data_IF_905166891036
#
_entry.id   IF_905166891036
#
_cell.length_a   1.000
_cell.length_b   1.000
_cell.length_c   1.000
_cell.angle_alpha   90.00
_cell.angle_beta   90.00
_cell.angle_gamma   90.00
#
_symmetry.space_group_name_H-M   'P 1'
#
loop_
_entity.id
_entity.type
_entity.pdbx_description
1 polymer ?
#
# COMPACT_ATOMS: atom_id res chain seq x y z
N UNK A 1 8.01 33.53 -37.71
CA UNK A 1 8.27 34.78 -36.01
C UNK A 1 7.77 34.10 -34.94
N UNK A 2 8.91 33.74 -34.61
CA UNK A 2 8.57 32.59 -33.27
C UNK A 2 8.40 33.47 -32.03
N UNK A 3 7.64 33.63 -31.19
CA UNK A 3 7.62 34.16 -29.98
C UNK A 3 7.75 33.37 -28.86
N UNK A 4 8.85 32.60 -28.20
CA UNK A 4 8.66 31.88 -27.51
C UNK A 4 7.52 32.55 -26.25
N UNK A 5 6.86 31.95 -25.26
CA UNK A 5 6.66 32.80 -24.03
C UNK A 5 7.23 31.52 -23.06
N UNK A 6 8.31 31.94 -22.67
CA UNK A 6 8.97 31.31 -21.20
C UNK A 6 8.40 32.16 -19.98
N UNK A 7 7.61 31.35 -19.18
CA UNK A 7 7.04 32.04 -17.74
C UNK A 7 6.81 30.56 -17.21
N UNK A 8 7.64 29.59 -16.76
CA UNK A 8 7.50 28.16 -15.65
C UNK A 8 7.57 28.94 -14.29
N UNK A 9 6.80 29.75 -13.63
CA UNK A 9 7.50 30.29 -11.99
C UNK A 9 7.33 28.72 -11.38
N UNK A 10 8.97 28.57 -10.73
CA UNK A 10 8.85 27.76 -9.82
C UNK A 10 8.95 28.47 -9.30
N UNK A 11 7.82 28.24 -7.93
CA UNK A 11 7.58 28.52 -6.84
C UNK A 11 8.67 27.96 -5.24
N UNK A 12 10.61 28.52 -5.77
CA UNK A 12 11.02 28.14 -5.00
C UNK A 12 10.63 28.23 -3.31
N UNK A 13 10.83 27.31 -2.58
CA UNK A 13 10.46 27.05 -1.27
C UNK A 13 11.35 28.32 -0.93
N UNK A 14 10.63 29.20 -0.06
CA UNK A 14 11.23 30.34 0.70
C UNK A 14 12.68 30.05 1.74
N UNK A 15 13.53 30.15 1.41
CA UNK A 15 14.86 29.96 2.72
C UNK A 15 13.94 30.70 4.06
N UNK A 16 13.72 29.38 4.52
CA UNK A 16 13.40 29.93 5.58
C UNK A 16 14.07 29.51 6.78
N UNK A 17 14.75 30.37 7.29
CA UNK A 17 16.34 30.30 8.58
C UNK A 17 16.64 28.71 9.27
N UNK A 18 17.36 28.19 9.45
CA UNK A 18 18.01 27.34 9.77
C UNK A 18 18.11 27.44 11.61
N UNK A 19 16.68 26.89 11.83
CA UNK A 19 16.83 26.71 12.96
C UNK A 19 17.19 25.10 13.66
N UNK A 20 17.99 24.69 14.25
CA UNK A 20 18.41 23.43 14.13
C UNK A 20 16.98 22.15 14.42
N UNK A 21 15.82 21.82 13.22
CA UNK A 21 15.18 20.71 13.78
C UNK A 21 16.26 19.76 14.09
N UNK A 22 16.31 19.50 14.78
CA UNK A 22 17.32 17.86 15.47
C UNK A 22 16.54 17.05 14.54
N UNK A 23 17.19 16.51 13.59
CA UNK A 23 16.97 14.74 12.84
C UNK A 23 17.03 13.74 13.64
N UNK A 24 15.18 13.45 13.90
CA UNK A 24 14.53 12.50 15.03
C UNK A 24 16.09 11.22 14.96
N UNK A 25 16.76 10.74 15.70
CA UNK A 25 17.63 9.68 15.43
C UNK A 25 16.62 8.33 15.12
N UNK A 26 17.86 7.25 14.30
CA UNK A 26 17.30 5.92 13.74
C UNK A 26 16.70 5.28 14.63
N UNK A 27 16.83 5.15 15.95
CA UNK A 27 16.68 4.47 17.20
C UNK A 27 15.42 5.36 17.82
N UNK A 28 15.19 6.39 17.81
CA UNK A 28 13.64 6.91 17.68
C UNK A 28 12.54 6.79 16.57
N UNK A 29 13.16 6.61 15.76
CA UNK A 29 12.32 6.15 14.24
C UNK A 29 11.82 4.74 14.60
N UNK A 30 12.52 3.66 14.99
CA UNK A 30 12.46 2.57 15.46
C UNK A 30 11.63 2.33 16.49
N UNK A 31 11.80 3.23 17.64
CA UNK A 31 10.92 2.65 18.65
C UNK A 31 9.25 3.54 18.61
N UNK A 32 9.30 4.68 18.02
CA UNK A 32 8.05 4.94 17.29
C UNK A 32 7.39 3.86 16.73
N UNK A 33 7.89 3.70 15.17
CA UNK A 33 7.58 2.74 14.34
C UNK A 33 7.13 1.09 15.30
N UNK A 34 7.85 0.64 16.18
CA UNK A 34 7.35 -0.23 16.77
C UNK A 34 6.05 -0.05 18.08
N UNK A 35 6.29 1.30 18.61
CA UNK A 35 5.20 1.79 19.46
C UNK A 35 3.53 1.38 18.56
N UNK A 36 3.29 1.77 17.26
CA UNK A 36 2.13 1.03 16.81
C UNK A 36 2.09 -0.07 16.72
N UNK A 37 2.44 -1.18 16.47
CA UNK A 37 2.24 -2.19 16.88
C UNK A 37 2.25 -2.72 18.55
N UNK A 38 3.48 -2.34 19.50
CA UNK A 38 2.96 -2.12 20.48
C UNK A 38 1.55 -2.38 21.02
N UNK A 39 0.97 -1.15 20.66
CA UNK A 39 -0.11 -0.42 21.57
C UNK A 39 -1.20 -1.76 20.52
N UNK A 40 -1.61 -2.18 19.61
CA UNK A 40 -2.49 -3.57 19.19
C UNK A 40 -2.01 -4.19 19.67
N UNK A 41 -0.44 -4.63 19.75
CA UNK A 41 -0.26 -6.76 19.99
C UNK A 41 0.34 -6.43 21.70
N UNK A 42 0.37 -5.44 22.10
CA UNK A 42 1.20 -5.64 23.39
C UNK A 42 2.74 -6.06 23.73
N UNK A 43 2.69 -7.19 23.51
CA UNK A 43 4.46 -7.73 23.38
C UNK A 43 5.04 -7.62 22.01
N UNK A 44 6.08 -6.63 21.42
CA UNK A 44 6.80 -6.70 20.11
C UNK A 44 8.18 -7.23 20.44
N UNK A 45 8.77 -7.42 19.50
CA UNK A 45 10.29 -7.56 19.54
C UNK A 45 10.94 -7.66 18.31
N UNK A 46 12.18 -7.05 17.98
CA UNK A 46 12.43 -7.35 16.53
C UNK A 46 12.50 -8.33 15.49
N UNK A 47 12.17 -8.56 14.72
CA UNK A 47 12.55 -9.66 13.73
C UNK A 47 13.56 -10.73 14.10
N UNK A 48 13.41 -11.58 13.77
CA UNK A 48 15.28 -12.36 13.53
C UNK A 48 15.58 -12.36 12.06
N UNK A 49 14.81 -11.65 10.96
CA UNK A 49 15.80 -11.15 9.79
C UNK A 49 15.74 -10.00 9.81
N UNK A 50 16.42 -9.41 11.16
CA UNK A 50 17.02 -8.01 11.32
C UNK A 50 18.39 -7.79 10.81
N UNK A 51 18.43 -7.06 9.86
CA UNK A 51 19.54 -6.57 9.42
C UNK A 51 20.30 -5.27 9.75
N UNK A 52 21.54 -4.85 9.13
CA UNK A 52 21.65 -3.78 8.99
C UNK A 52 20.89 -2.42 8.73
N UNK A 53 20.10 -2.64 7.53
CA UNK A 53 19.46 -1.75 7.18
C UNK A 53 17.70 -2.19 6.94
N UNK A 54 17.65 -3.37 7.61
CA UNK A 54 16.26 -3.98 7.46
C UNK A 54 16.00 -3.88 9.45
N UNK A 55 14.78 -3.54 9.62
CA UNK A 55 14.47 -3.38 11.31
C UNK A 55 12.46 -3.75 10.83
N UNK A 56 12.20 -4.87 11.36
CA UNK A 56 10.77 -5.39 11.52
C UNK A 56 10.75 -5.50 13.04
N UNK A 57 9.27 -5.21 13.15
CA UNK A 57 8.35 -5.65 14.61
C UNK A 57 7.74 -7.41 14.52
N UNK A 58 8.21 -7.94 15.25
CA UNK A 58 7.34 -8.94 15.65
C UNK A 58 7.00 -9.18 17.20
N UNK A 59 5.55 -10.01 16.41
CA UNK A 59 5.35 -10.44 17.95
C UNK A 59 4.37 -12.10 17.73
N UNK A 60 4.06 -12.79 18.64
CA UNK A 60 3.27 -14.15 18.63
C UNK A 60 1.99 -13.63 18.43
N UNK A 61 1.40 -12.94 17.57
CA UNK A 61 -0.08 -12.50 16.94
C UNK A 61 -0.02 -13.16 15.32
N UNK A 62 1.16 -12.58 14.72
CA UNK A 62 1.80 -12.95 14.02
C UNK A 62 1.63 -14.64 13.60
N UNK A 63 1.03 -14.66 12.40
CA UNK A 63 1.39 -16.05 11.38
C UNK A 63 2.54 -16.62 11.28
N UNK A 64 3.65 -15.62 11.11
CA UNK A 64 4.79 -15.93 10.39
C UNK A 64 5.75 -14.39 10.94
N UNK A 65 6.88 -14.48 10.58
CA UNK A 65 7.78 -13.39 10.23
C UNK A 65 7.61 -12.78 9.09
N UNK A 66 7.23 -13.21 8.36
CA UNK A 66 7.18 -12.73 6.97
C UNK A 66 6.10 -11.49 6.99
N UNK A 67 5.22 -12.09 7.63
CA UNK A 67 3.94 -10.93 7.88
C UNK A 67 3.83 -9.55 8.29
N UNK A 68 5.15 -9.57 8.93
CA UNK A 68 5.65 -8.18 9.89
C UNK A 68 6.16 -6.82 9.14
N UNK A 69 5.55 -6.19 9.41
CA UNK A 69 5.98 -4.76 9.32
C UNK A 69 7.49 -4.64 9.79
N UNK A 70 8.15 -3.73 8.46
CA UNK A 70 9.18 -3.71 8.35
C UNK A 70 9.80 -1.85 7.83
N UNK A 71 11.00 -1.99 8.13
CA UNK A 71 11.30 -0.68 7.45
C UNK A 71 12.84 -1.19 7.15
N UNK A 72 13.46 -0.32 5.54
CA UNK A 72 14.72 -0.16 4.69
C UNK A 72 14.85 1.08 4.93
N UNK A 73 16.59 0.82 5.91
CA UNK A 73 17.10 2.09 5.69
C UNK A 73 18.50 2.11 5.90
N UNK A 74 18.68 3.04 4.98
CA UNK A 74 20.90 3.18 4.94
C UNK A 74 21.12 4.35 6.11
N UNK A 75 20.50 4.39 6.47
CA UNK A 75 21.13 6.17 7.91
C UNK A 75 21.12 7.62 7.09
N UNK A 76 21.31 8.14 7.42
CA UNK A 76 21.34 10.04 7.38
C UNK A 76 22.17 9.73 6.18
N UNK A 77 22.04 10.90 5.05
CA UNK A 77 22.66 11.40 3.56
C UNK A 77 22.96 12.65 4.09
N UNK A 78 24.38 12.55 4.52
CA UNK A 78 25.50 13.94 4.61
C UNK A 78 25.31 14.73 3.54
N UNK A 79 24.50 15.86 3.44
CA UNK A 79 24.14 17.33 2.58
C UNK A 79 23.26 16.75 1.34
N UNK A 80 22.36 15.45 1.37
CA UNK A 80 21.78 15.45 0.28
C UNK A 80 20.06 15.63 0.97
N UNK A 81 19.42 15.19 -0.20
CA UNK A 81 18.09 15.10 0.25
C UNK A 81 17.96 13.69 0.60
N UNK A 82 16.82 13.46 2.16
CA UNK A 82 16.32 12.45 2.49
C UNK A 82 14.86 12.09 1.95
N UNK A 83 15.24 10.80 1.55
CA UNK A 83 14.20 10.39 0.61
C UNK A 83 13.36 9.53 1.01
N UNK A 84 11.89 9.13 1.44
CA UNK A 84 11.34 8.31 2.39
C UNK A 84 10.18 7.99 1.05
N UNK A 85 9.82 6.52 1.25
CA UNK A 85 8.43 5.70 0.78
C UNK A 85 7.90 4.93 2.01
N UNK A 86 6.72 5.29 1.58
CA UNK A 86 5.43 4.54 2.18
C UNK A 86 4.90 3.34 1.57
N UNK A 87 4.66 1.96 1.77
CA UNK A 87 4.23 0.95 1.07
C UNK A 87 2.94 0.13 1.94
N UNK A 88 1.82 0.57 1.48
CA UNK A 88 0.50 -0.47 1.82
C UNK A 88 0.09 -1.88 1.56
N UNK A 89 0.14 -2.90 1.94
CA UNK A 89 -0.39 -3.71 1.27
C UNK A 89 -1.82 -3.80 1.07
N UNK A 90 -2.29 -4.79 0.11
CA UNK A 90 -3.54 -5.02 0.15
C UNK A 90 -4.73 -5.53 1.33
N UNK A 91 -5.92 -6.23 1.17
CA UNK A 91 -6.72 -6.30 2.05
C UNK A 91 -6.85 -7.50 2.55
N UNK A 92 -6.61 -8.84 1.52
CA UNK A 92 -5.81 -9.99 2.45
C UNK A 92 -4.51 -10.26 2.35
N UNK A 93 -3.92 -9.09 2.45
CA UNK A 93 -2.49 -9.55 1.97
C UNK A 93 -1.25 -9.28 3.49
N UNK A 94 -0.15 -8.89 3.50
CA UNK A 94 1.19 -8.95 4.49
C UNK A 94 1.94 -7.78 3.63
N UNK A 95 2.53 -7.26 4.50
CA UNK A 95 3.98 -6.54 3.85
C UNK A 95 4.91 -7.32 3.20
N UNK A 96 4.83 -8.82 2.67
CA UNK A 96 5.41 -9.90 2.13
C UNK A 96 5.80 -9.43 0.45
N UNK A 97 4.11 -8.88 0.47
CA UNK A 97 3.76 -8.37 -0.91
C UNK A 97 4.78 -7.63 -1.71
N UNK A 98 4.87 -6.57 -0.53
CA UNK A 98 5.59 -5.28 -0.89
C UNK A 98 6.69 -5.59 -1.16
N UNK A 99 7.77 -6.74 -0.45
CA UNK A 99 9.27 -6.49 -0.13
C UNK A 99 9.76 -6.08 -1.91
N UNK A 100 9.06 -6.90 -2.84
CA UNK A 100 10.71 -6.64 -3.84
C UNK A 100 10.59 -5.13 -4.28
N UNK A 101 9.33 -4.50 -4.42
CA UNK A 101 9.15 -2.66 -4.59
C UNK A 101 9.72 -2.35 -3.73
N UNK A 102 9.70 -2.41 -2.49
CA UNK A 102 10.79 -1.78 -1.08
C UNK A 102 12.27 -2.31 -1.53
N UNK A 103 12.59 -3.20 -2.23
CA UNK A 103 13.89 -3.75 -2.49
C UNK A 103 14.44 -2.38 -3.63
N UNK A 104 13.65 -2.58 -4.81
CA UNK A 104 13.62 -1.68 -5.74
C UNK A 104 13.64 0.34 -4.93
N UNK A 105 12.78 0.13 -4.20
CA UNK A 105 12.90 2.20 -3.49
C UNK A 105 14.49 2.06 -2.85
N UNK A 106 14.73 1.35 -2.11
CA UNK A 106 15.68 1.23 -1.47
C UNK A 106 16.89 1.33 -2.35
N UNK A 107 16.94 0.58 -2.63
CA UNK A 107 18.24 0.82 -4.30
C UNK A 107 18.43 2.34 -4.62
N UNK A 108 17.04 2.21 -5.10
CA UNK A 108 16.80 4.13 -5.59
C UNK A 108 17.09 5.08 -4.38
N UNK A 109 17.55 4.67 -3.34
CA UNK A 109 18.14 5.95 -1.97
C UNK A 109 16.77 5.97 -0.66
N UNK A 110 15.75 5.50 -1.32
CA UNK A 110 14.48 5.97 -0.23
C UNK A 110 15.04 4.84 1.02
N UNK A 111 14.48 5.85 2.19
CA UNK A 111 14.14 4.88 3.45
C UNK A 111 13.01 4.21 3.10
N UNK A 112 12.65 2.93 3.42
CA UNK A 112 11.41 2.34 2.98
C UNK A 112 10.76 2.04 4.11
N UNK A 113 9.48 2.46 4.19
CA UNK A 113 8.37 2.01 5.29
C UNK A 113 7.38 1.00 4.60
N UNK A 114 7.14 -0.52 5.27
CA UNK A 114 6.84 -1.07 5.04
C UNK A 114 5.69 -1.56 5.88
N UNK A 115 4.26 -0.79 6.53
CA UNK A 115 3.26 -1.18 7.68
C UNK A 115 2.66 -2.54 7.55
N UNK A 116 2.54 -2.78 8.52
CA UNK A 116 1.01 -4.11 8.47
C UNK A 116 -0.09 -3.19 8.98
N UNK A 117 -1.43 -3.35 8.15
CA UNK A 117 -2.91 -2.60 7.98
C UNK A 117 -3.37 -3.74 9.70
N UNK A 118 -4.20 -2.62 10.39
CA UNK A 118 -4.93 -3.28 11.85
C UNK A 118 -5.50 -4.76 11.33
N UNK A 119 -5.48 -5.67 11.77
CA UNK A 119 -6.80 -7.10 11.60
C UNK A 119 -5.45 -8.03 10.47
N UNK A 120 -4.68 -7.42 9.85
CA UNK A 120 -4.05 -8.11 8.62
C UNK A 120 -2.78 -8.83 9.66
N UNK A 121 -1.92 -9.86 8.80
CA UNK A 121 -1.47 -10.79 9.31
C UNK A 121 -1.24 -11.68 10.62
N UNK A 122 -2.25 -11.81 11.15
CA UNK A 122 -2.11 -12.46 12.51
C UNK A 122 -2.91 -13.73 12.33
N UNK A 123 -2.50 -14.79 13.36
CA UNK A 123 -3.17 -16.14 13.70
C UNK A 123 -4.61 -15.71 13.70
N UNK A 124 -5.00 -15.02 14.43
CA UNK A 124 -6.85 -15.16 14.54
C UNK A 124 -6.92 -13.39 14.05
N UNK A 125 -7.93 -13.45 12.98
CA UNK A 125 -8.12 -11.74 12.73
C UNK A 125 -9.48 -11.79 13.07
N UNK A 126 -10.39 -12.71 12.72
CA UNK A 126 -11.60 -12.61 13.22
C UNK A 126 -12.38 -11.50 14.04
N UNK A 127 -11.78 -11.01 15.19
CA UNK A 127 -12.69 -9.66 15.84
C UNK A 127 -12.00 -8.77 14.96
N UNK A 128 -11.34 -8.82 14.17
CA UNK A 128 -10.71 -7.84 13.62
C UNK A 128 -11.32 -7.27 12.29
N UNK A 129 -11.54 -8.20 11.61
CA UNK A 129 -12.46 -8.41 10.44
C UNK A 129 -13.95 -8.21 10.55
N UNK A 130 -14.20 -8.37 11.30
CA UNK A 130 -15.64 -8.36 11.82
C UNK A 130 -15.74 -6.50 12.83
N UNK A 131 -14.55 -5.95 12.82
CA UNK A 131 -14.58 -4.69 13.57
C UNK A 131 -15.51 -3.65 12.65
N UNK A 132 -16.66 -2.98 13.12
CA UNK A 132 -16.95 -1.49 12.27
C UNK A 132 -16.47 -0.38 12.37
N UNK A 133 -15.41 -0.39 13.21
CA UNK A 133 -14.10 0.87 12.78
C UNK A 133 -13.22 0.45 12.35
N UNK A 134 -13.43 -1.01 11.21
CA UNK A 134 -12.13 -1.32 10.70
C UNK A 134 -11.61 -0.22 9.85
N UNK A 135 -12.81 0.48 8.80
CA UNK A 135 -11.69 1.53 7.77
C UNK A 135 -11.55 2.44 8.68
N UNK A 136 -11.72 3.25 9.55
CA UNK A 136 -11.32 4.11 9.90
C UNK A 136 -9.89 3.79 11.33
N UNK A 137 -9.73 2.36 11.67
CA UNK A 137 -8.55 2.38 11.88
C UNK A 137 -7.23 2.28 11.02
N UNK A 138 -7.85 1.70 9.85
CA UNK A 138 -6.52 1.92 8.45
C UNK A 138 -6.34 3.00 8.52
N UNK A 139 -7.31 3.85 8.12
CA UNK A 139 -7.29 5.69 8.10
C UNK A 139 -6.25 6.24 9.02
N UNK A 140 -6.62 5.59 10.80
CA UNK A 140 -5.76 6.05 11.38
C UNK A 140 -4.60 5.68 11.27
N UNK A 141 -4.30 4.35 11.51
CA UNK A 141 -2.48 3.84 11.25
C UNK A 141 -2.03 4.79 9.78
N UNK A 142 -2.61 4.78 8.79
CA UNK A 142 -1.86 5.65 7.68
C UNK A 142 -1.74 6.83 7.96
N UNK A 143 -2.48 7.42 8.86
CA UNK A 143 -1.97 8.61 9.16
C UNK A 143 -1.09 8.63 9.88
N UNK A 144 -0.71 7.91 10.96
CA UNK A 144 0.47 8.18 11.94
C UNK A 144 1.68 7.43 11.33
N UNK A 145 1.61 6.36 10.09
CA UNK A 145 2.98 5.82 9.47
C UNK A 145 3.17 7.04 8.33
N UNK A 146 2.09 7.84 7.98
CA UNK A 146 2.74 8.84 7.04
C UNK A 146 3.08 10.11 7.72
N UNK A 147 2.48 10.47 9.15
CA UNK A 147 3.55 11.62 9.77
C UNK A 147 4.90 11.02 10.10
N UNK A 148 4.99 10.38 10.93
CA UNK A 148 6.31 9.62 10.94
C UNK A 148 7.41 9.33 9.67
N UNK A 149 7.18 9.25 8.40
CA UNK A 149 7.54 9.09 7.41
C UNK A 149 7.86 10.97 7.10
N UNK A 150 7.05 11.68 7.47
CA UNK A 150 7.36 13.41 6.80
C UNK A 150 8.34 13.74 8.12
N UNK A 151 8.26 13.53 9.30
CA UNK A 151 9.71 13.21 10.37
C UNK A 151 10.89 13.04 9.95
N UNK A 152 11.14 11.97 8.73
CA UNK A 152 12.23 11.34 8.49
C UNK A 152 13.33 11.66 6.95
N UNK A 153 11.98 12.44 6.67
CA UNK A 153 12.78 12.68 5.48
C UNK A 153 12.08 14.82 4.33
N UNK A 154 12.84 14.75 3.67
CA UNK A 154 12.62 15.82 2.73
C UNK A 154 11.87 15.52 1.09
N UNK A 155 11.51 14.39 0.72
CA UNK A 155 10.83 13.92 -0.03
C UNK A 155 10.14 12.51 0.58
N UNK A 156 8.86 12.77 0.12
CA UNK A 156 7.91 11.52 0.84
C UNK A 156 6.94 11.01 -0.72
N UNK A 157 7.15 10.03 -0.80
CA UNK A 157 6.51 8.74 -1.55
C UNK A 157 5.21 7.95 -0.93
N UNK A 158 3.91 8.41 -1.46
CA UNK A 158 3.27 7.55 -0.17
C UNK A 158 2.34 6.24 -1.85
N UNK A 159 2.52 5.17 -0.96
CA UNK A 159 1.71 4.19 -2.22
C UNK A 159 1.36 2.88 -1.71
N UNK A 160 0.50 1.57 -2.23
CA UNK A 160 0.66 0.95 -1.83
C UNK A 160 0.00 -0.44 -3.45
N UNK A 161 -0.45 -1.47 -2.78
CA UNK A 161 -1.25 -2.39 -3.53
C UNK A 161 -2.71 -2.48 -2.98
N UNK A 162 -3.21 -2.22 -4.29
CA UNK A 162 -4.85 -2.62 -3.82
C UNK A 162 -5.52 -1.89 -2.75
N UNK A 163 -6.08 -2.40 -1.89
CA UNK A 163 -6.59 -1.42 -0.61
C UNK A 163 -5.00 -0.73 -0.45
N UNK A 164 -3.80 -0.85 0.26
CA UNK A 164 -2.97 0.27 0.50
C UNK A 164 -2.84 1.41 -0.81
N UNK A 165 -3.19 1.07 -2.03
CA UNK A 165 -3.41 2.16 -3.13
C UNK A 165 -4.76 3.18 -2.67
N UNK A 166 -5.55 2.25 -2.49
CA UNK A 166 -7.08 3.46 -1.97
C UNK A 166 -6.92 4.15 -0.78
N UNK A 167 -6.16 2.96 -0.08
CA UNK A 167 -5.84 4.47 1.73
C UNK A 167 -4.94 5.22 1.43
N UNK A 168 -3.63 5.37 0.61
CA UNK A 168 -2.71 6.40 0.33
C UNK A 168 -3.85 7.34 -0.83
N UNK A 169 -4.46 7.45 -1.52
CA UNK A 169 -4.96 8.14 -2.28
C UNK A 169 -6.04 8.77 -1.14
N UNK A 170 -6.90 8.19 -0.51
CA UNK A 170 -7.98 8.91 0.46
C UNK A 170 -7.31 9.64 1.46
N UNK A 171 -6.30 9.46 1.68
CA UNK A 171 -5.60 10.08 2.83
C UNK A 171 -4.63 11.58 2.54
N UNK A 172 -4.67 10.89 0.79
CA UNK A 172 -3.70 12.38 0.10
C UNK A 172 -4.68 13.20 0.26
N UNK A 173 -6.18 13.00 -0.58
CA UNK A 173 -7.50 13.99 -0.68
C UNK A 173 -7.59 14.33 0.80
N UNK A 174 -7.34 14.02 1.66
CA UNK A 174 -8.35 14.39 2.68
C UNK A 174 -7.07 15.31 3.82
N UNK A 175 -6.16 15.34 3.72
CA UNK A 175 -4.97 15.59 4.48
C UNK A 175 -4.06 16.83 4.12
N UNK A 176 -3.76 17.45 4.47
CA UNK A 176 -3.19 19.11 3.87
C UNK A 176 -1.65 18.54 4.42
N UNK A 177 -0.70 17.25 3.46
CA UNK A 177 0.48 16.74 3.61
C UNK A 177 1.94 17.17 2.86
N UNK A 178 2.83 16.78 2.99
CA UNK A 178 3.87 17.19 2.46
C UNK A 178 4.10 15.64 1.73
N UNK A 179 3.70 15.27 0.99
CA UNK A 179 3.54 14.12 -0.32
C UNK A 179 3.65 14.20 -1.35
N UNK A 180 4.88 14.23 -1.88
CA UNK A 180 5.39 14.58 -3.02
C UNK A 180 5.49 13.62 -4.51
N UNK A 181 4.83 12.63 -4.17
CA UNK A 181 4.51 11.57 -5.08
C UNK A 181 3.46 10.42 -4.66
N UNK A 182 2.64 9.72 -5.25
CA UNK A 182 1.81 8.72 -5.19
C UNK A 182 2.07 7.25 -5.95
N UNK A 183 2.09 6.24 -5.40
CA UNK A 183 2.48 4.71 -6.48
C UNK A 183 1.31 4.34 -5.88
N UNK A 184 0.77 3.64 -6.93
CA UNK A 184 -0.56 2.55 -7.14
C UNK A 184 -0.23 1.33 -7.85
N UNK A 185 -0.12 0.29 -7.38
CA UNK A 185 -0.63 -1.31 -7.90
C UNK A 185 -1.73 -1.57 -7.86
N UNK A 186 -2.27 -1.99 -8.90
CA UNK A 186 -3.62 -2.52 -8.87
C UNK A 186 -4.48 -1.81 -7.90
N UNK A 187 -4.01 -0.50 -7.67
CA UNK A 187 -4.78 0.33 -7.21
C UNK A 187 -6.34 0.23 -6.90
N UNK A 188 -7.27 -0.26 -5.73
CA UNK A 188 -8.23 -0.40 -5.31
C UNK A 188 -9.43 0.89 -5.62
N UNK A 189 -9.67 1.31 -6.66
CA UNK A 189 -10.10 2.54 -6.89
C UNK A 189 -11.68 2.53 -7.37
N UNK A 190 -11.95 0.92 -8.14
CA UNK A 190 -13.06 0.16 -8.02
C UNK A 190 -12.98 -0.76 -7.39
N UNK A 191 -14.46 -1.77 -7.38
CA UNK A 191 -14.34 -3.41 -7.53
C UNK A 191 -14.85 -4.08 -8.14
N UNK A 192 -15.64 -5.14 -8.35
CA UNK A 192 -16.14 -5.72 -9.13
C UNK A 192 -17.48 -5.15 -9.59
N UNK A 193 -18.30 -5.51 -10.18
CA UNK A 193 -19.49 -5.01 -10.24
C UNK A 193 -20.60 -5.77 -9.26
N UNK A 194 -20.56 -7.21 -8.96
CA UNK A 194 -21.23 -7.38 -8.19
C UNK A 194 -20.62 -7.32 -6.67
N UNK A 195 -19.34 -6.72 -6.07
CA UNK A 195 -18.89 -6.56 -5.21
C UNK A 195 -19.70 -4.88 -4.92
N UNK A 196 -19.74 -4.04 -6.01
CA UNK A 196 -20.21 -2.90 -5.40
C UNK A 196 -21.81 -2.82 -5.35
N UNK A 197 -22.30 -4.10 -6.07
CA UNK A 197 -23.72 -4.12 -6.03
C UNK A 197 -24.18 -4.39 -4.89
N UNK A 198 -23.43 -5.05 -3.97
CA UNK A 198 -23.90 -5.44 -2.43
C UNK A 198 -23.72 -4.75 -1.72
N UNK A 199 -22.56 -3.46 -1.79
CA UNK A 199 -22.63 -2.73 -1.00
C UNK A 199 -23.45 -1.48 -0.93
N UNK A 200 -24.54 -1.37 -1.90
CA UNK A 200 -25.60 -0.71 -2.04
C UNK A 200 -26.48 -1.08 -1.21
N UNK A 201 -26.95 -2.44 -0.81
CA UNK A 201 -27.88 -2.95 -0.07
C UNK A 201 -27.95 -2.61 1.42
N UNK A 202 -29.22 -2.02 1.89
CA UNK A 202 -29.20 -1.17 3.29
C UNK A 202 -28.92 -2.89 4.46
N UNK A 203 -28.23 -2.62 5.50
CA UNK A 203 -28.06 -3.42 6.37
C UNK A 203 -26.78 -5.03 6.03
N UNK A 204 -26.29 -4.69 4.61
CA UNK A 204 -25.19 -5.60 4.00
C UNK A 204 -24.27 -5.89 4.85
N UNK A 205 -23.67 -4.51 5.93
CA UNK A 205 -22.85 -4.70 6.59
C UNK A 205 -23.29 -5.74 7.49
N UNK A 206 -24.20 -5.50 8.47
CA UNK A 206 -24.53 -6.54 9.40
C UNK A 206 -24.90 -8.22 8.81
N UNK A 207 -25.39 -8.35 7.57
CA UNK A 207 -24.85 -9.45 7.02
C UNK A 207 -24.28 -9.97 7.05
N UNK A 208 -23.30 -9.28 6.51
CA UNK A 208 -21.74 -10.00 6.17
C UNK A 208 -21.14 -10.14 7.63
N UNK A 209 -21.37 -9.53 8.44
CA UNK A 209 -20.74 -10.26 9.85
C UNK A 209 -21.18 -10.99 10.50
N UNK A 210 -22.44 -11.20 10.07
CA UNK A 210 -23.32 -12.33 10.80
C UNK A 210 -22.48 -14.27 9.84
N UNK A 211 -22.09 -13.85 8.24
CA UNK A 211 -22.13 -14.77 7.68
C UNK A 211 -20.75 -15.15 7.98
N UNK A 212 -20.02 -13.75 7.86
CA UNK A 212 -18.27 -14.27 8.13
C UNK A 212 -18.23 -14.51 9.25
N UNK A 213 -18.87 -15.07 10.00
CA UNK A 213 -18.85 -15.99 11.44
C UNK A 213 -17.56 -16.13 11.99
N UNK A 214 -16.88 -17.14 11.74
CA UNK A 214 -15.20 -17.50 12.44
C UNK A 214 -14.14 -17.18 10.97
N UNK A 215 -13.19 -15.98 11.58
CA UNK A 215 -12.94 -15.71 9.90
C UNK A 215 -11.35 -16.72 9.88
N UNK A 216 -11.32 -17.32 8.34
CA UNK A 216 -10.07 -18.14 8.04
C UNK A 216 -8.92 -17.29 7.58
N UNK A 217 -8.06 -17.56 8.58
CA UNK A 217 -6.85 -16.44 8.81
C UNK A 217 -6.03 -17.95 7.99
N UNK A 218 -6.11 -18.53 8.01
CA UNK A 218 -5.21 -20.12 7.43
C UNK A 218 -5.57 -20.65 5.67
N UNK A 219 -4.62 -20.74 5.02
CA UNK A 219 -4.63 -21.38 3.57
C UNK A 219 -3.63 -21.46 3.07
N UNK A 220 -3.72 -21.77 1.95
CA UNK A 220 -2.34 -21.97 0.98
C UNK A 220 -1.48 -21.11 0.94
N UNK A 221 -1.52 -20.05 0.77
CA UNK A 221 -0.43 -18.91 1.53
C UNK A 221 -0.42 -18.68 2.44
N UNK A 222 1.13 -18.63 3.23
CA UNK A 222 1.53 -18.26 4.58
C UNK A 222 1.11 -16.55 4.34
N UNK A 223 1.58 -16.09 3.93
CA UNK A 223 1.50 -14.50 4.16
C UNK A 223 -0.03 -13.67 3.29
N UNK A 224 -1.25 -14.60 3.12
CA UNK A 224 -2.31 -14.05 2.73
C UNK A 224 -3.29 -14.66 3.48
N UNK A 225 -4.41 -13.84 3.86
CA UNK A 225 -5.69 -14.89 4.17
C UNK A 225 -6.33 -15.49 2.65
N UNK A 226 -7.10 -15.89 2.96
CA UNK A 226 -7.66 -17.60 2.03
C UNK A 226 -9.08 -16.53 1.48
N UNK A 227 -9.53 -15.84 2.02
CA UNK A 227 -10.36 -15.33 1.39
C UNK A 227 -10.38 -13.54 2.34
N UNK A 228 -11.42 -12.80 1.15
CA UNK A 228 -11.47 -11.34 2.20
C UNK A 228 -12.76 -11.53 3.08
N UNK A 229 -13.21 -11.00 4.00
CA UNK A 229 -13.73 -10.84 5.22
C UNK A 229 -14.88 -9.50 4.28
N UNK A 230 -15.98 -9.95 4.19
CA UNK A 230 -17.08 -9.40 3.62
C UNK A 230 -16.89 -8.52 4.07
N UNK A 231 -17.54 -8.02 5.94
CA UNK A 231 -17.03 -6.48 5.82
C UNK A 231 -16.38 -6.04 6.08
N UNK A 232 -14.96 -6.40 6.41
CA UNK A 232 -13.45 -5.82 5.98
C UNK A 232 -14.21 -5.11 3.91
N UNK A 233 -14.29 -6.02 2.79
CA UNK A 233 -14.52 -5.45 1.70
C UNK A 233 -15.58 -4.71 1.79
N UNK A 234 -16.59 -4.46 2.64
CA UNK A 234 -17.80 -3.10 2.49
C UNK A 234 -17.23 -2.10 3.21
N UNK A 235 -15.94 -1.80 4.35
CA UNK A 235 -14.51 -1.37 4.74
C UNK A 235 -14.47 -0.37 3.70
N UNK A 236 -13.73 -1.39 2.98
CA UNK A 236 -13.19 -1.01 1.79
C UNK A 236 -13.98 0.36 0.82
N UNK A 237 -15.17 -0.50 0.52
CA UNK A 237 -15.68 0.37 0.07
C UNK A 237 -16.59 1.34 0.21
N UNK A 238 -16.82 1.84 1.29
CA UNK A 238 -16.61 3.10 2.02
C UNK A 238 -15.47 4.19 1.91
N UNK A 239 -14.16 3.80 1.67
CA UNK A 239 -13.12 4.29 1.57
C UNK A 239 -13.14 4.37 0.06
N UNK A 240 -13.68 3.47 -0.65
CA UNK A 240 -13.31 4.12 -2.55
C UNK A 240 -14.46 4.79 -2.53
N UNK A 241 -16.03 4.87 -1.98
CA UNK A 241 -16.59 6.30 -2.13
C UNK A 241 -16.63 7.56 -1.43
N UNK A 242 -15.79 7.33 -0.30
CA UNK A 242 -15.15 8.56 -0.09
C UNK A 242 -13.92 9.29 -0.95
N UNK A 243 -13.48 8.78 -1.48
CA UNK A 243 -12.57 8.98 -2.75
C UNK A 243 -12.96 9.43 -4.17
N UNK A 244 -14.25 9.02 -4.23
CA UNK A 244 -15.03 9.21 -5.65
C UNK A 244 -15.65 10.60 -5.08
N UNK A 245 -16.01 11.07 -3.82
CA UNK A 245 -17.10 11.55 -3.30
C UNK A 245 -16.50 13.04 -3.19
N UNK A 246 -14.73 13.05 -3.04
CA UNK A 246 -14.02 14.05 -3.00
C UNK A 246 -13.70 14.88 -4.35
N UNK A 247 -13.31 13.42 -5.64
CA UNK A 247 -12.99 13.58 -6.71
C UNK A 247 -14.22 14.71 -7.72
N UNK A 248 -15.77 13.93 -7.18
CA UNK A 248 -16.69 14.70 -7.74
C UNK A 248 -17.16 16.19 -7.17
N UNK A 249 -16.68 16.59 -6.05
CA UNK A 249 -16.36 17.56 -5.59
C UNK A 249 -15.16 18.87 -5.79
N UNK A 250 -14.25 17.93 -6.94
CA UNK A 250 -13.86 18.70 -7.76
C UNK A 250 -12.06 18.66 -7.31
N UNK A 251 -12.10 17.64 -6.02
CA UNK A 251 -10.45 17.49 -5.81
C UNK A 251 -9.68 16.54 -6.87
N UNK A 252 -8.23 17.30 -7.03
CA UNK A 252 -7.33 16.39 -7.58
C UNK A 252 -6.32 15.96 -7.32
N UNK A 253 -5.38 15.41 -8.08
CA UNK A 253 -3.68 15.14 -7.73
C UNK A 253 -3.39 16.04 -8.30
N UNK A 254 -1.95 16.39 -7.46
CA UNK A 254 -1.41 17.75 -7.78
C UNK A 254 0.26 17.12 -7.59
N UNK A 255 0.00 15.65 -7.50
CA UNK A 255 1.61 15.57 -7.33
C UNK A 255 1.69 14.22 -8.41
N UNK A 256 2.80 14.16 -8.82
CA UNK A 256 3.30 12.80 -10.01
C UNK A 256 2.87 11.84 -8.98
N UNK A 257 1.98 10.70 -10.22
CA UNK A 257 1.48 9.52 -10.07
C UNK A 257 2.17 8.79 -10.83
N UNK A 258 2.38 7.31 -10.54
CA UNK A 258 2.66 6.29 -11.16
C UNK A 258 1.58 5.31 -10.73
N UNK A 259 1.27 4.47 -11.68
CA UNK A 259 0.37 3.37 -12.18
C UNK A 259 0.88 2.42 -12.45
N UNK A 260 0.83 1.09 -11.75
CA UNK A 260 0.47 -0.03 -12.21
C UNK A 260 -0.61 -0.47 -12.44
N UNK A 261 -1.34 -1.33 -13.71
CA UNK A 261 -2.20 -2.01 -13.51
C UNK A 261 -2.17 -3.04 -14.61
N UNK A 262 -3.05 -4.27 -14.12
CA UNK A 262 -3.70 -5.29 -15.61
C UNK A 262 -5.00 -5.08 -16.21
N UNK A 263 -4.99 -4.88 -17.57
CA UNK A 263 -6.29 -5.09 -17.91
C UNK A 263 -7.42 -5.88 -17.85
N UNK A 264 -6.60 -6.99 -17.35
CA UNK A 264 -7.55 -8.30 -16.88
C UNK A 264 -7.94 -9.05 -15.25
N UNK A 265 -7.44 -7.66 -14.82
CA UNK A 265 -7.37 -7.31 -13.46
C UNK A 265 -9.13 -7.19 -12.70
N UNK A 266 -9.50 -8.57 -12.44
CA UNK A 266 -10.88 -8.52 -12.43
C UNK A 266 -11.35 -8.24 -10.79
N UNK A 267 -10.91 -8.47 -9.96
CA UNK A 267 -10.68 -7.70 -8.80
C UNK A 267 -11.02 -6.39 -8.22
N UNK A 268 -10.29 -5.64 -8.81
CA UNK A 268 -9.98 -3.64 -8.81
C UNK A 268 -10.33 -3.55 -10.35
N UNK A 269 -11.05 -3.57 -11.47
CA UNK A 269 -11.06 -3.04 -12.31
C UNK A 269 -10.31 -1.76 -12.89
N UNK A 270 -9.62 -1.34 -13.80
CA UNK A 270 -8.51 -0.31 -14.46
C UNK A 270 -9.25 0.78 -14.67
N UNK A 271 -10.87 0.81 -15.27
CA UNK A 271 -11.38 2.02 -14.65
C UNK A 271 -11.67 2.92 -13.86
N UNK A 272 -11.04 2.40 -12.42
CA UNK A 272 -11.21 2.91 -11.18
C UNK A 272 -9.70 3.90 -11.39
N UNK A 273 -8.66 3.43 -11.62
CA UNK A 273 -7.60 4.19 -11.71
C UNK A 273 -7.52 4.80 -13.25
N UNK A 274 -7.94 4.55 -13.80
CA UNK A 274 -8.16 5.38 -15.43
C UNK A 274 -8.98 6.73 -14.72
N UNK A 275 -10.40 6.86 -14.25
CA UNK A 275 -10.84 7.79 -13.64
C UNK A 275 -9.79 8.40 -12.74
N UNK A 276 -9.05 7.74 -11.60
CA UNK A 276 -8.38 8.97 -10.73
C UNK A 276 -7.37 9.58 -11.83
N UNK A 277 -6.64 8.91 -12.79
CA UNK A 277 -5.50 9.77 -13.36
C UNK A 277 -6.44 10.75 -14.55
N UNK A 278 -7.70 10.48 -14.77
CA UNK A 278 -8.39 11.85 -15.65
C UNK A 278 -8.17 13.13 -14.68
N UNK A 279 -8.22 12.63 -13.70
CA UNK A 279 -8.56 13.90 -12.19
C UNK A 279 -6.90 13.98 -11.94
N UNK A 280 -5.89 14.15 -12.42
CA UNK A 280 -4.62 13.82 -12.10
C UNK A 280 -3.94 15.35 -12.92
N UNK A 281 -3.48 16.60 -12.54
CA UNK A 281 -3.29 17.62 -13.65
C UNK A 281 -1.15 17.24 -12.90
N UNK A 282 -0.87 16.31 -12.81
CA UNK A 282 0.56 16.02 -12.51
C UNK A 282 1.03 15.34 -13.79
N UNK A 283 2.44 14.87 -13.78
CA UNK A 283 3.35 14.47 -14.44
C UNK A 283 2.99 12.80 -14.43
N UNK A 284 2.07 12.22 -14.53
CA UNK A 284 1.65 10.76 -14.74
C UNK A 284 2.54 9.57 -15.21
N UNK A 285 3.08 8.60 -14.84
CA UNK A 285 3.10 7.08 -14.97
C UNK A 285 2.29 6.39 -15.31
N UNK A 286 1.90 5.47 -16.53
CA UNK A 286 0.99 4.26 -16.55
C UNK A 286 1.46 3.15 -17.14
N UNK A 287 1.66 2.30 -16.45
CA UNK A 287 2.09 1.00 -16.89
C UNK A 287 1.29 0.00 -16.84
N UNK A 288 0.83 -0.33 -17.75
CA UNK A 288 -0.84 -1.06 -18.41
C UNK A 288 -0.18 -2.37 -18.57
N UNK A 289 -0.56 -3.50 -18.19
CA UNK A 289 -0.16 -4.88 -18.47
C UNK A 289 -1.63 -5.50 -19.66
N UNK A 290 -1.36 -5.78 -20.74
CA UNK A 290 -1.83 -5.71 -21.64
C UNK A 290 -3.17 -7.29 -21.34
N UNK A 291 -4.56 -7.71 -21.72
CA UNK A 291 -4.85 -8.54 -21.33
C UNK A 291 -4.67 -10.12 -21.45
N UNK A 292 -3.65 -10.25 -22.39
CA UNK A 292 -3.36 -10.76 -23.12
C UNK A 292 -1.88 -12.00 -22.14
N UNK A 293 -1.76 -11.27 -21.37
CA UNK A 293 -0.98 -11.70 -20.49
C UNK A 293 -1.72 -12.68 -19.71
N UNK A 294 -2.81 -12.33 -19.41
CA UNK A 294 -3.76 -13.06 -18.16
C UNK A 294 -3.08 -13.21 -16.19
N UNK A 295 -2.66 -11.78 -16.08
CA UNK A 295 -2.17 -11.40 -15.24
C UNK A 295 -3.25 -11.32 -14.24
N UNK A 296 -3.39 -11.68 -13.15
CA UNK A 296 -4.62 -11.82 -12.10
C UNK A 296 -3.83 -10.75 -10.86
N UNK A 297 -4.94 -10.73 -10.11
CA UNK A 297 -4.89 -8.72 -9.32
C UNK A 297 -3.59 -9.02 -8.40
N UNK A 298 -3.58 -9.69 -7.69
CA UNK A 298 -2.41 -9.98 -6.92
C UNK A 298 -0.88 -10.36 -7.55
N UNK A 299 -0.77 -10.75 -8.63
CA UNK A 299 0.86 -11.16 -9.58
C UNK A 299 0.83 -10.56 -10.18
N UNK A 300 0.63 -9.40 -9.89
CA UNK A 300 1.48 -7.75 -10.34
C UNK A 300 2.60 -7.24 -9.49
N UNK A 301 2.71 -7.73 -8.55
CA UNK A 301 3.64 -7.36 -7.83
C UNK A 301 4.57 -8.68 -7.06
N UNK A 302 4.62 -9.60 -7.93
CA UNK A 302 4.74 -10.90 -7.87
C UNK A 302 6.12 -10.99 -8.43
N UNK A 303 6.93 -11.12 -8.42
CA UNK A 303 8.17 -11.77 -9.12
C UNK A 303 8.74 -13.30 -9.19
N UNK A 304 9.70 -13.65 -9.68
CA UNK A 304 9.94 -15.29 -9.72
C UNK A 304 11.09 -15.16 -7.86
N UNK A 305 11.41 -14.12 -7.56
CA UNK A 305 12.04 -14.22 -6.24
C UNK A 305 10.85 -14.08 -5.34
N UNK A 306 10.35 -13.58 -5.65
CA UNK A 306 8.92 -13.14 -4.49
C UNK A 306 8.24 -14.89 -4.58
N UNK A 307 7.75 -15.46 -6.03
CA UNK A 307 6.94 -16.24 -5.84
C UNK A 307 7.81 -17.21 -4.90
N UNK A 308 9.14 -17.83 -5.66
CA UNK A 308 9.91 -19.11 -4.84
C UNK A 308 9.53 -18.66 -2.95
N UNK A 309 9.43 -17.33 -2.68
CA UNK A 309 10.01 -17.27 -1.10
C UNK A 309 8.88 -17.53 -0.74
N UNK A 310 7.60 -17.62 -1.51
CA UNK A 310 6.34 -17.88 -0.79
C UNK A 310 5.64 -18.57 -0.02
N UNK A 311 6.28 -19.80 -0.48
CA UNK A 311 6.17 -21.26 -0.20
C UNK A 311 4.77 -22.04 -0.07
N UNK A 312 4.29 -21.54 -1.13
CA UNK A 312 2.91 -21.82 -1.23
C UNK A 312 2.60 -22.94 -1.26
N UNK A 313 1.49 -23.61 -0.87
CA UNK A 313 0.71 -25.06 -0.93
C UNK A 313 -0.39 -25.21 -1.23
N UNK A 314 -0.28 -25.61 -2.72
CA UNK A 314 -1.08 -26.07 -3.49
C UNK A 314 -2.29 -27.28 -3.22
N UNK A 315 -1.81 -27.98 -1.93
CA UNK A 315 -2.47 -28.89 -1.11
C UNK A 315 -3.89 -28.45 -0.31
N UNK A 316 -3.51 -27.69 -0.15
CA UNK A 316 -4.81 -27.03 0.99
C UNK A 316 -5.62 -26.13 -0.03
N UNK A 317 -5.48 -26.20 -0.93
CA UNK A 317 -6.75 -25.46 -2.36
C UNK A 317 -7.49 -26.15 -2.04
N UNK A 318 -9.11 -25.46 -1.73
CA UNK A 318 -10.54 -26.59 -1.80
C UNK A 318 -11.05 -26.27 -3.02
N UNK A 319 -11.07 -25.63 -3.75
CA UNK A 319 -11.85 -25.15 -5.62
C UNK A 319 -10.09 -24.93 -6.30
N UNK A 320 -10.44 -25.13 -7.77
CA UNK A 320 -9.79 -24.63 -8.89
C UNK A 320 -10.49 -23.68 -9.25
N UNK A 321 -10.11 -22.39 -8.70
CA UNK A 321 -10.70 -21.27 -8.92
C UNK A 321 -9.63 -20.41 -9.45
N UNK A 322 -9.93 -19.71 -10.72
CA UNK A 322 -8.63 -18.49 -12.10
C UNK A 322 -8.47 -17.65 -10.28
N UNK A 323 -7.02 -17.86 -10.97
CA UNK A 323 -6.26 -16.71 -10.03
C UNK A 323 -5.93 -17.52 -8.63
N UNK A 324 -6.28 -18.66 -8.08
CA UNK A 324 -6.46 -18.91 -7.05
C UNK A 324 -4.76 -19.65 -6.81
N UNK A 325 -3.89 -19.88 -7.37
CA UNK A 325 -2.27 -20.08 -7.75
C UNK A 325 -1.61 -18.91 -8.22
N UNK A 326 -0.44 -18.76 -7.42
CA UNK A 326 -0.21 -17.16 -7.90
C UNK A 326 0.95 -17.32 -8.78
N UNK A 327 1.13 -16.76 -9.81
CA UNK A 327 2.28 -16.56 -11.11
C UNK A 327 2.94 -15.26 -10.61
N UNK A 328 4.36 -15.58 -11.27
CA UNK A 328 4.71 -14.48 -11.92
C UNK A 328 4.20 -13.48 -13.10
N UNK A 329 4.84 -12.15 -12.19
CA UNK A 329 4.89 -10.93 -13.58
C UNK A 329 5.85 -11.10 -14.42
N UNK A 330 5.32 -11.78 -15.61
CA UNK A 330 6.45 -11.63 -16.92
C UNK A 330 7.21 -10.06 -17.01
N UNK A 331 6.14 -9.26 -17.06
CA UNK A 331 6.58 -7.91 -17.14
C UNK A 331 7.24 -6.75 -15.59
N UNK A 332 7.82 -7.88 -15.05
CA UNK A 332 8.08 -6.93 -13.58
C UNK A 332 9.24 -6.41 -13.79
N UNK A 333 10.30 -6.78 -14.47
CA UNK A 333 11.18 -6.10 -15.15
C UNK A 333 11.38 -4.62 -15.62
N UNK A 334 10.27 -4.67 -16.53
CA UNK A 334 9.55 -3.47 -17.29
C UNK A 334 9.10 -2.55 -16.12
N UNK A 335 8.13 -3.26 -15.35
CA UNK A 335 7.53 -2.41 -14.12
C UNK A 335 8.25 -1.49 -13.03
N UNK A 336 9.41 -2.66 -12.68
CA UNK A 336 10.47 -2.01 -12.15
C UNK A 336 11.34 -1.20 -12.48
N UNK A 337 11.60 -1.19 -13.94
CA UNK A 337 12.34 0.11 -15.02
C UNK A 337 11.59 1.54 -14.95
N UNK A 338 10.10 1.20 -15.11
CA UNK A 338 9.41 2.56 -14.99
C UNK A 338 9.51 3.31 -13.77
N UNK A 339 9.18 2.38 -12.80
CA UNK A 339 9.06 2.63 -11.17
C UNK A 339 10.79 3.72 -11.17
N UNK A 340 11.53 2.96 -11.32
CA UNK A 340 13.01 3.67 -11.02
C UNK A 340 13.07 4.94 -12.09
N UNK A 341 12.80 5.18 -13.12
CA UNK A 341 12.55 6.14 -14.14
C UNK A 341 11.57 7.07 -13.40
N UNK A 342 10.21 6.86 -12.57
CA UNK A 342 9.52 7.72 -12.17
C UNK A 342 9.94 7.98 -10.66
N UNK A 343 10.88 7.65 -9.80
CA UNK A 343 11.72 7.88 -8.18
C UNK A 343 12.87 9.11 -9.08
N UNK A 344 13.61 8.82 -10.02
CA UNK A 344 14.43 9.79 -10.49
C UNK A 344 14.35 10.44 -11.08
#
# INVERSE_FOLDING_TARGET
>A
MVVANDDVSSAKRSESNNTGVSQISKQEIREKFKSFYTREWGQTQPCRETSLHKFGVCSNVLRNEGNAPFMLSRGPVEGGVSKVAVLFHGLSDSPFFMREIADILFDEGYTVIVPLLPGHGKRDATSDMSDWDLAERWQAHVAEVIALADEMGDELIVGGFSTGGALAVEHYLNSANNIDGLMLFSGALALSENAEGMSRIWGIKLLARIIDGTYQTHGPNPYKYPNVAGLAGLELMDIINAIREKIDEGSQIQVPLFVAHSKDDATTPISGVEHLLAHSNASNTFFVVDESYELCHADLVVNDKLLNAMNFNESMLTQQEDCAIPKSNPLFSTMAFMLRAFVN
#
